data_IF_160165544285
#
_entry.id   IF_160165544285
#
_cell.length_a   1.000
_cell.length_b   1.000
_cell.length_c   1.000
_cell.angle_alpha   90.00
_cell.angle_beta   90.00
_cell.angle_gamma   90.00
#
_symmetry.space_group_name_H-M   'P 1'
#
loop_
_entity.id
_entity.type
_entity.pdbx_description
1 polymer ?
#
# COMPACT_ATOMS: atom_id res chain seq x y z
N UNK A 1 15.92 -7.19 4.65
CA UNK A 1 14.82 -7.17 5.34
C UNK A 1 13.98 -8.42 6.12
N UNK A 2 13.64 -9.17 5.28
CA UNK A 2 13.07 -10.69 5.94
C UNK A 2 14.75 -11.49 6.76
N UNK A 3 15.47 -11.73 5.79
CA UNK A 3 16.37 -12.23 6.14
C UNK A 3 17.36 -11.65 7.17
N UNK A 4 17.05 -10.31 7.57
CA UNK A 4 17.81 -9.54 8.99
C UNK A 4 17.00 -9.90 9.99
N UNK A 5 15.77 -9.72 9.33
CA UNK A 5 14.39 -9.70 11.01
C UNK A 5 15.11 -11.22 11.36
N UNK A 6 14.94 -12.15 10.52
CA UNK A 6 15.84 -13.80 11.30
C UNK A 6 16.49 -14.28 11.58
N UNK A 7 17.32 -13.17 11.07
CA UNK A 7 18.88 -13.08 12.36
C UNK A 7 18.92 -12.42 13.75
N UNK A 8 18.32 -11.89 13.68
CA UNK A 8 17.69 -10.95 14.94
C UNK A 8 17.97 -9.59 14.98
N UNK A 9 18.72 -9.37 13.65
CA UNK A 9 19.20 -7.75 13.46
C UNK A 9 17.82 -7.01 13.35
N UNK A 10 18.64 -5.73 14.06
CA UNK A 10 17.67 -4.16 13.36
C UNK A 10 17.69 -3.88 11.78
N UNK A 11 16.55 -3.81 10.94
CA UNK A 11 16.38 -3.18 9.86
C UNK A 11 17.34 -1.90 10.07
N UNK A 12 18.00 -1.29 8.84
CA UNK A 12 18.13 0.05 8.39
C UNK A 12 17.17 0.72 8.34
N UNK A 13 17.26 2.29 8.33
CA UNK A 13 16.52 3.25 7.46
C UNK A 13 16.30 3.23 6.35
N UNK A 14 16.67 2.55 5.78
CA UNK A 14 16.46 2.57 4.01
C UNK A 14 15.83 1.20 3.82
N UNK A 15 15.93 0.04 4.69
CA UNK A 15 14.42 -1.09 4.55
C UNK A 15 13.46 -0.83 5.47
N UNK A 16 13.67 -0.10 6.14
CA UNK A 16 12.26 0.37 6.88
C UNK A 16 11.34 1.27 5.62
N UNK A 17 12.08 2.44 4.92
CA UNK A 17 11.58 2.75 4.04
C UNK A 17 11.16 2.55 3.51
N UNK A 18 12.20 1.50 2.08
CA UNK A 18 11.63 0.38 1.42
C UNK A 18 10.45 -0.73 1.51
N UNK A 19 10.10 -1.12 2.60
CA UNK A 19 9.06 -2.02 3.05
C UNK A 19 7.72 -0.89 3.02
N UNK A 20 7.74 0.29 3.46
CA UNK A 20 6.44 1.09 3.44
C UNK A 20 6.26 1.57 2.66
N UNK A 21 7.27 2.32 1.45
CA UNK A 21 6.90 2.13 -0.19
C UNK A 21 6.34 1.57 -0.92
N UNK A 22 6.87 -0.04 -0.45
CA UNK A 22 6.59 -1.27 -0.63
C UNK A 22 5.13 -1.46 -0.59
N UNK A 23 4.28 -1.21 0.41
CA UNK A 23 3.39 -1.26 0.84
C UNK A 23 2.22 -0.21 0.27
N UNK A 24 2.68 1.16 0.24
CA UNK A 24 1.89 2.23 0.16
C UNK A 24 1.31 1.93 -1.81
N UNK A 25 2.90 1.94 -2.15
CA UNK A 25 3.05 1.02 -3.50
C UNK A 25 1.57 0.15 -4.03
N UNK A 26 1.84 -0.88 -3.10
CA UNK A 26 0.98 -1.96 -3.65
C UNK A 26 -0.58 -1.66 -3.07
N UNK A 27 -0.77 -0.93 -2.63
CA UNK A 27 -2.79 -0.37 -2.07
C UNK A 27 -2.59 0.37 -2.91
N UNK A 28 -1.83 1.53 -3.25
CA UNK A 28 -2.40 2.64 -5.03
C UNK A 28 -2.42 1.64 -5.56
N UNK A 29 -1.47 1.08 -6.31
CA UNK A 29 -1.69 0.72 -7.49
C UNK A 29 -2.79 -0.80 -7.77
N UNK A 30 -2.97 -1.07 -7.01
CA UNK A 30 -4.20 -1.57 -6.48
C UNK A 30 -5.46 -1.26 -6.79
N UNK A 31 -5.57 -0.32 -5.96
CA UNK A 31 -6.69 1.09 -6.53
C UNK A 31 -6.71 1.15 -7.94
N UNK A 32 -5.55 1.79 -8.35
CA UNK A 32 -5.66 2.33 -9.75
C UNK A 32 -6.50 1.14 -10.54
N UNK A 33 -5.52 0.08 -10.58
CA UNK A 33 -5.45 -1.46 -11.79
C UNK A 33 -7.39 -1.81 -11.19
N UNK A 34 -7.70 -1.63 -10.01
CA UNK A 34 -8.85 -2.43 -9.84
C UNK A 34 -10.05 -1.63 -10.53
N UNK A 35 -10.22 -0.28 -10.74
CA UNK A 35 -10.68 1.12 -10.79
C UNK A 35 -10.69 0.73 -12.38
N UNK A 36 -9.87 0.55 -13.35
CA UNK A 36 -9.25 0.37 -14.83
C UNK A 36 -10.04 -0.61 -15.25
N UNK A 37 -10.13 -1.71 -14.33
CA UNK A 37 -10.53 -2.47 -15.01
C UNK A 37 -12.56 -2.50 -14.92
N UNK A 38 -12.92 -2.00 -13.51
CA UNK A 38 -14.32 -1.82 -13.54
C UNK A 38 -14.58 -1.32 -14.38
N UNK A 39 -14.33 0.16 -15.18
CA UNK A 39 -14.31 0.61 -16.28
C UNK A 39 -14.59 -0.02 -17.70
N UNK A 40 -13.29 -0.28 -17.50
CA UNK A 40 -13.00 -1.44 -19.11
C UNK A 40 -14.12 -2.80 -18.98
N UNK A 41 -14.53 -2.90 -18.09
CA UNK A 41 -15.54 -4.26 -18.34
C UNK A 41 -16.86 -3.78 -18.24
N UNK A 42 -17.10 -1.83 -17.65
CA UNK A 42 -18.62 -1.41 -17.92
C UNK A 42 -19.35 -2.43 -17.16
N UNK A 43 -21.04 -2.30 -17.49
CA UNK A 43 -21.88 -2.36 -16.67
C UNK A 43 -21.95 -4.00 -16.58
N UNK A 44 -20.93 -5.09 -17.01
CA UNK A 44 -21.03 -6.17 -16.81
C UNK A 44 -20.15 -6.65 -15.78
N UNK A 45 -19.25 -5.73 -14.59
CA UNK A 45 -18.66 -5.17 -13.57
C UNK A 45 -19.34 -5.77 -12.52
N UNK A 46 -20.51 -5.30 -12.47
CA UNK A 46 -21.61 -4.95 -11.25
C UNK A 46 -22.36 -6.03 -10.97
N UNK A 47 -22.34 -6.81 -12.06
CA UNK A 47 -22.76 -8.42 -11.84
C UNK A 47 -21.86 -9.71 -10.56
N UNK A 48 -22.34 -9.35 -9.96
CA UNK A 48 -21.58 -9.86 -8.71
C UNK A 48 -21.30 -11.42 -8.80
N UNK A 49 -22.28 -12.16 -9.56
CA UNK A 49 -22.40 -13.87 -9.72
C UNK A 49 -21.13 -13.73 -10.79
N UNK A 50 -20.67 -12.84 -11.81
CA UNK A 50 -20.05 -13.33 -12.85
C UNK A 50 -18.60 -12.44 -12.92
N UNK A 51 -18.96 -11.52 -12.02
CA UNK A 51 -17.41 -11.29 -11.42
C UNK A 51 -16.89 -10.63 -10.34
N UNK A 52 -15.89 -10.73 -9.57
CA UNK A 52 -15.44 -9.78 -8.08
C UNK A 52 -15.54 -8.68 -8.01
N UNK A 53 -15.40 -8.16 -9.60
CA UNK A 53 -14.75 -6.84 -9.54
C UNK A 53 -15.45 -5.56 -9.05
N UNK A 54 -16.72 -5.30 -8.67
CA UNK A 54 -17.73 -4.45 -7.92
C UNK A 54 -17.35 -4.82 -6.41
N UNK A 55 -16.89 -5.86 -5.71
CA UNK A 55 -16.37 -5.96 -4.11
C UNK A 55 -15.63 -5.83 -4.46
N UNK A 56 -14.94 -5.74 -4.94
CA UNK A 56 -13.01 -5.59 -5.21
C UNK A 56 -12.84 -3.84 -5.12
N UNK A 57 -13.68 -3.66 -5.62
CA UNK A 57 -13.52 -1.72 -5.84
C UNK A 57 -14.36 -1.62 -4.73
N UNK A 58 -14.91 -1.72 -4.06
CA UNK A 58 -15.29 -1.49 -2.64
C UNK A 58 -14.80 -1.65 -1.60
N UNK A 59 -13.70 -2.87 -1.79
CA UNK A 59 -13.27 -3.48 -0.90
C UNK A 59 -11.86 -2.93 -0.99
N UNK A 60 -11.35 -2.35 -1.99
CA UNK A 60 -10.01 -1.88 -2.29
C UNK A 60 -9.83 0.02 -1.37
N UNK A 61 -11.26 0.46 -2.29
CA UNK A 61 -11.15 1.71 -1.40
C UNK A 61 -11.60 2.37 0.01
N UNK A 62 -12.08 1.05 0.50
CA UNK A 62 -12.17 0.95 1.77
C UNK A 62 -10.68 0.58 2.58
N UNK A 63 -10.03 -0.42 1.98
CA UNK A 63 -8.48 -0.78 2.69
C UNK A 63 -7.48 0.29 2.34
N UNK A 64 -7.58 1.25 1.23
CA UNK A 64 -6.99 2.37 1.21
C UNK A 64 -6.66 2.93 2.23
N UNK A 65 -8.16 3.12 2.87
CA UNK A 65 -8.35 4.23 3.82
C UNK A 65 -6.97 4.07 5.26
N UNK A 66 -7.12 2.76 5.40
CA UNK A 66 -6.03 2.73 6.58
C UNK A 66 -4.70 3.50 6.11
N UNK A 67 -4.18 4.00 6.98
CA UNK A 67 -3.09 4.42 7.81
C UNK A 67 -1.87 4.25 6.68
N UNK A 68 -1.74 2.59 6.61
CA UNK A 68 -0.47 1.86 6.33
C UNK A 68 -0.73 1.53 4.09
N UNK A 69 -1.90 2.42 4.10
CA UNK A 69 -2.34 2.57 2.32
C UNK A 69 -2.42 3.70 1.71
N UNK A 70 -2.19 4.98 2.79
CA UNK A 70 -1.88 5.89 2.48
C UNK A 70 -0.83 6.77 1.83
N UNK A 71 -1.09 7.72 1.20
CA UNK A 71 0.18 8.26 0.57
C UNK A 71 1.16 9.61 2.05
N UNK A 72 0.07 9.19 2.38
CA UNK A 72 0.62 10.43 3.73
C UNK A 72 2.01 10.05 4.09
N UNK A 73 1.99 8.75 3.88
CA UNK A 73 3.53 7.64 5.14
C UNK A 73 4.66 8.19 3.73
N UNK A 74 4.80 8.57 2.86
CA UNK A 74 5.78 9.19 2.10
C UNK A 74 6.40 9.71 2.53
N UNK A 75 5.71 10.86 2.89
CA UNK A 75 6.80 11.89 3.82
C UNK A 75 7.32 11.16 4.92
N UNK A 76 6.77 10.35 5.68
CA UNK A 76 7.83 9.38 6.65
C UNK A 76 8.74 8.87 6.14
N UNK A 77 8.35 7.94 4.97
CA UNK A 77 9.34 7.31 4.27
C UNK A 77 10.73 7.99 3.63
N UNK A 78 10.51 8.99 3.24
CA UNK A 78 11.29 10.46 2.74
C UNK A 78 12.10 10.87 4.34
N UNK A 79 11.62 11.02 5.07
CA UNK A 79 12.08 11.54 6.09
C UNK A 79 13.46 10.39 6.84
N UNK A 80 13.51 9.42 6.69
CA UNK A 80 14.00 8.27 7.00
C UNK A 80 15.18 8.25 6.08
N UNK A 81 14.90 8.47 4.65
CA UNK A 81 15.83 8.04 3.20
C UNK A 81 16.88 9.97 3.48
N UNK A 82 16.40 10.74 4.00
CA UNK A 82 16.99 12.48 3.90
C UNK A 82 17.44 12.21 5.25
N UNK A 83 17.69 11.34 6.14
CA UNK A 83 18.27 11.53 7.69
C UNK A 83 17.58 12.79 9.06
N UNK A 84 16.29 13.12 7.84
CA UNK A 84 15.55 13.61 9.17
C UNK A 84 14.25 13.19 9.54
N UNK A 85 14.37 11.95 9.59
CA UNK A 85 13.77 10.85 10.61
C UNK A 85 13.58 11.01 11.55
N UNK A 86 12.67 12.12 12.09
CA UNK A 86 12.22 11.33 13.40
C UNK A 86 11.55 10.15 14.52
N UNK A 87 11.99 9.74 15.15
CA UNK A 87 11.17 8.97 15.87
C UNK A 87 9.48 9.12 15.28
N UNK A 88 9.46 8.23 14.28
CA UNK A 88 7.80 7.74 14.26
C UNK A 88 6.89 7.16 14.70
N UNK A 89 5.99 6.99 15.61
CA UNK A 89 5.42 6.10 16.38
C UNK A 89 4.99 5.11 15.54
N UNK A 90 4.84 4.86 14.60
CA UNK A 90 4.69 3.68 13.12
C UNK A 90 5.89 3.29 12.60
N UNK A 91 6.84 3.99 12.59
CA UNK A 91 8.48 3.95 11.93
C UNK A 91 9.22 3.34 13.09
#
# INVERSE_FOLDING_TARGET
>A
LWDRLERGETPTDEERADAWLSRTHAFQTSRRVVGLLYDTVGGNAIYTRRSPLDRNLRDIQTACQHILGQTKMLEEAGGLLLGDGGEHPLM
#
